data_IF_798452194774
#
_entry.id   IF_798452194774
#
_cell.length_a   1.000
_cell.length_b   1.000
_cell.length_c   1.000
_cell.angle_alpha   90.00
_cell.angle_beta   90.00
_cell.angle_gamma   90.00
#
_symmetry.space_group_name_H-M   'P 1'
#
loop_
_entity.id
_entity.type
_entity.pdbx_description
1 polymer ?
#
# COMPACT_ATOMS: atom_id res chain seq x y z
N UNK A 1 -3.86 18.28 -3.54
CA UNK A 1 -4.50 17.57 -3.55
C UNK A 1 -4.46 17.33 -1.85
N UNK A 2 -6.20 17.38 -1.49
CA UNK A 2 -6.46 17.02 -0.02
C UNK A 2 -6.44 15.41 0.48
N UNK A 3 -5.48 15.19 0.94
CA UNK A 3 -4.99 13.52 1.27
C UNK A 3 -5.63 12.99 2.36
N UNK A 4 -6.02 11.94 3.19
CA UNK A 4 -6.12 11.40 4.30
C UNK A 4 -4.75 11.72 5.45
N UNK A 5 -4.65 12.59 6.51
CA UNK A 5 -3.96 12.16 7.52
C UNK A 5 -3.27 11.04 7.86
N UNK A 6 -2.24 10.83 8.71
CA UNK A 6 -1.47 9.51 8.45
C UNK A 6 -1.91 8.94 10.20
N UNK A 7 -3.09 9.48 10.71
CA UNK A 7 -3.99 9.13 11.95
C UNK A 7 -5.28 8.40 11.54
N UNK A 8 -5.44 8.00 9.97
CA UNK A 8 -6.51 7.68 9.35
C UNK A 8 -6.29 6.25 10.09
N UNK A 9 -7.42 5.28 10.44
CA UNK A 9 -7.02 3.83 10.61
C UNK A 9 -7.09 3.10 9.77
N UNK A 10 -7.28 3.14 8.30
CA UNK A 10 -7.42 2.61 7.40
C UNK A 10 -5.90 2.46 6.50
N UNK A 11 -5.19 3.88 7.18
CA UNK A 11 -3.56 4.01 5.95
C UNK A 11 -2.73 3.67 7.21
N UNK A 12 -2.99 3.59 8.67
CA UNK A 12 -2.08 2.66 9.59
C UNK A 12 -2.43 1.45 9.53
N UNK A 13 -3.00 0.68 9.26
CA UNK A 13 -3.31 -0.66 8.83
C UNK A 13 -2.44 -1.22 7.75
N UNK A 14 -2.82 -0.37 6.68
CA UNK A 14 -1.58 -0.66 5.62
C UNK A 14 -0.36 -0.07 5.14
N UNK A 15 -0.40 0.78 6.11
CA UNK A 15 1.22 1.03 6.97
C UNK A 15 1.48 -0.17 7.38
N UNK A 16 0.97 -0.57 8.50
CA UNK A 16 1.51 -1.76 9.86
C UNK A 16 1.66 -3.24 8.20
N UNK A 17 1.36 -3.15 7.51
CA UNK A 17 1.46 -3.91 6.66
C UNK A 17 2.63 -4.24 5.51
N UNK A 18 3.31 -2.62 5.04
CA UNK A 18 4.24 -2.42 4.02
C UNK A 18 5.68 -2.47 5.38
N UNK A 19 5.06 -2.06 6.32
CA UNK A 19 6.70 -1.63 7.24
C UNK A 19 7.53 -2.17 7.62
N UNK A 20 7.73 -4.13 6.88
CA UNK A 20 8.01 -5.01 7.30
C UNK A 20 9.35 -4.77 5.60
N UNK A 21 8.43 -3.89 4.78
CA UNK A 21 9.81 -3.82 3.73
C UNK A 21 9.46 -4.41 2.38
N UNK A 22 8.98 -5.72 2.91
CA UNK A 22 8.55 -6.74 2.09
C UNK A 22 7.24 -6.40 0.73
N UNK A 23 7.63 -7.36 -0.39
CA UNK A 23 6.60 -7.12 -1.41
C UNK A 23 5.27 -7.36 -1.14
N UNK A 24 4.28 -6.82 -1.09
CA UNK A 24 2.99 -7.44 -0.98
C UNK A 24 1.77 -7.20 -1.96
N UNK A 25 1.18 -8.33 -2.42
CA UNK A 25 0.45 -8.40 -3.36
C UNK A 25 -1.02 -7.05 -2.89
N UNK A 26 -1.56 -6.88 -4.09
CA UNK A 26 -3.29 -6.18 -3.49
C UNK A 26 -4.30 -7.16 -2.57
N UNK A 27 -3.97 -8.23 -3.12
CA UNK A 27 -4.61 -9.23 -2.05
C UNK A 27 -4.60 -10.05 -0.51
N UNK A 28 -2.51 -9.28 -0.79
CA UNK A 28 -2.18 -9.60 0.80
C UNK A 28 -2.77 -8.36 1.64
N UNK A 29 -2.67 -7.24 1.00
CA UNK A 29 -3.15 -5.89 1.66
C UNK A 29 -4.56 -5.52 1.86
N UNK A 30 -5.22 -6.24 0.81
CA UNK A 30 -7.01 -6.66 1.43
C UNK A 30 -7.14 -7.42 2.67
N UNK A 31 -6.56 -8.24 3.08
CA UNK A 31 -6.53 -9.66 3.87
C UNK A 31 -5.84 -9.09 5.33
N UNK A 32 -5.08 -8.52 4.80
CA UNK A 32 -4.21 -8.20 6.43
C UNK A 32 -4.88 -7.15 7.04
N UNK A 33 -5.12 -5.92 6.13
CA UNK A 33 -5.26 -4.35 6.40
C UNK A 33 -6.72 -4.26 6.19
N UNK A 34 -7.39 -5.53 6.04
CA UNK A 34 -9.26 -5.20 5.86
C UNK A 34 -9.12 -3.50 5.14
N UNK A 35 -9.07 -3.68 3.96
CA UNK A 35 -9.39 -2.73 3.13
C UNK A 35 -9.51 -2.78 1.87
N UNK A 36 -10.71 -2.34 0.85
CA UNK A 36 -10.75 -2.33 -0.30
C UNK A 36 -10.33 -1.78 -1.19
N UNK A 37 -10.16 -0.18 -0.74
CA UNK A 37 -9.08 0.93 -1.42
C UNK A 37 -7.93 0.87 -1.12
N UNK A 38 -7.24 0.02 -1.85
CA UNK A 38 -5.58 -0.52 -2.02
C UNK A 38 -4.74 0.71 -2.45
N UNK A 39 -5.36 1.06 -3.67
CA UNK A 39 -4.55 2.08 -4.55
C UNK A 39 -4.70 3.51 -3.79
N UNK A 40 -5.85 4.09 -3.67
CA UNK A 40 -6.65 4.99 -2.78
C UNK A 40 -5.41 5.00 -1.22
N UNK A 41 -5.39 3.99 -0.81
CA UNK A 41 -4.73 4.22 0.41
C UNK A 41 -2.41 4.24 -0.35
N UNK A 42 -1.91 3.71 -0.90
CA UNK A 42 -1.02 3.50 -1.16
C UNK A 42 -1.06 5.00 -2.19
N UNK A 43 -1.62 5.60 -2.38
CA UNK A 43 -1.63 7.22 -3.05
C UNK A 43 -1.59 7.66 -2.13
N UNK A 44 -2.55 8.01 -1.03
CA UNK A 44 -2.39 8.94 0.22
C UNK A 44 -1.56 8.41 1.13
N UNK A 45 -0.44 7.32 0.99
CA UNK A 45 0.91 7.49 1.93
C UNK A 45 1.85 7.50 1.47
N UNK A 46 2.11 7.72 0.19
CA UNK A 46 2.75 8.77 -1.06
C UNK A 46 2.48 9.94 -0.73
N UNK A 47 1.47 10.41 -0.99
CA UNK A 47 1.17 11.94 -0.30
C UNK A 47 2.14 12.31 1.42
N UNK A 48 1.82 11.33 2.33
CA UNK A 48 2.37 11.57 2.94
C UNK A 48 3.93 11.33 3.50
N UNK A 49 4.61 11.15 2.03
CA UNK A 49 5.97 10.90 1.87
C UNK A 49 6.64 9.64 2.35
N UNK A 50 5.39 8.32 2.10
CA UNK A 50 6.48 7.11 1.73
C UNK A 50 6.62 6.84 0.52
N UNK A 51 7.85 6.25 0.41
CA UNK A 51 8.11 5.49 -0.98
C UNK A 51 7.78 4.30 -0.84
N UNK A 52 6.90 4.13 -1.98
CA UNK A 52 6.70 2.57 -2.41
C UNK A 52 6.86 2.20 -3.71
N UNK A 53 7.52 1.69 -3.87
CA UNK A 53 7.47 0.50 -4.98
C UNK A 53 6.61 -0.14 -5.65
N UNK A 54 6.16 0.14 -6.70
CA UNK A 54 4.59 -1.20 -7.37
C UNK A 54 5.10 -1.70 -8.88
N UNK A 55 5.58 -2.76 -8.31
CA UNK A 55 5.63 -4.16 -9.41
C UNK A 55 4.76 -4.43 -10.06
N UNK A 56 4.53 -4.54 -11.25
CA UNK A 56 3.28 -5.80 -11.96
C UNK A 56 3.82 -6.83 -12.18
N UNK A 57 3.71 -7.96 -12.31
CA UNK A 57 3.77 -9.10 -12.99
C UNK A 57 2.63 -9.82 -13.96
N UNK A 58 2.32 -10.18 -14.91
CA UNK A 58 1.29 -10.72 -15.56
C UNK A 58 1.77 -12.42 -15.48
N UNK A 59 0.70 -13.37 -14.96
CA UNK A 59 0.46 -14.59 -14.30
C UNK A 59 -0.63 -14.70 -15.35
N UNK A 60 -0.46 -15.33 -16.11
CA UNK A 60 -1.18 -16.00 -17.55
C UNK A 60 -2.39 -14.75 -17.84
N UNK A 61 -3.70 -14.83 -17.53
CA UNK A 61 -5.03 -13.89 -17.93
C UNK A 61 -4.65 -12.73 -16.70
N UNK A 62 -4.09 -12.93 -15.49
CA UNK A 62 -3.83 -12.00 -14.44
C UNK A 62 -3.01 -11.23 -13.86
N UNK A 63 -2.87 -9.90 -14.17
CA UNK A 63 -1.99 -8.77 -13.68
C UNK A 63 -2.30 -8.74 -11.74
N UNK A 64 -1.18 -8.76 -11.23
CA UNK A 64 -0.50 -8.82 -9.95
C UNK A 64 -0.29 -7.98 -9.76
N UNK A 65 -0.38 -6.83 -8.75
CA UNK A 65 0.41 -5.73 -8.56
C UNK A 65 0.92 -6.07 -7.06
N UNK A 66 2.33 -5.74 -6.82
CA UNK A 66 2.80 -5.99 -5.81
C UNK A 66 3.58 -4.29 -5.07
N UNK A 67 3.75 -4.11 -3.87
CA UNK A 67 3.62 -3.04 -3.16
C UNK A 67 5.06 -2.99 -2.65
N UNK A 68 5.95 -3.14 -2.17
CA UNK A 68 7.02 -2.43 -1.01
C UNK A 68 7.58 -1.24 -0.63
N UNK A 69 7.22 -0.81 0.76
CA UNK A 69 7.22 0.35 0.96
C UNK A 69 8.86 0.76 1.18
N UNK A 70 9.69 1.11 0.71
CA UNK A 70 10.97 1.54 0.55
C UNK A 70 11.09 2.67 1.60
N UNK A 71 10.75 3.49 2.09
CA UNK A 71 10.81 4.50 3.19
C UNK A 71 9.11 4.36 3.96
N UNK A 72 9.18 5.26 5.20
CA UNK A 72 7.85 5.04 5.88
C UNK A 72 7.72 6.81 5.62
N UNK A 73 6.46 7.26 5.74
CA UNK A 73 5.73 8.17 5.62
C UNK A 73 6.56 9.11 6.94
N UNK A 74 6.55 10.51 6.85
CA UNK A 74 7.16 11.58 7.73
C UNK A 74 6.19 11.96 8.40
#
# INVERSE_FOLDING_TARGET
>A
MHHALLTSPRLQRVLAVLKDGRPHTTREIVRRAHVVAVNSCIAELRANGAEILCTRERKGDRLICRYTMTKAPT
#
